data_IF_415611516048
#
_entry.id   IF_415611516048
#
_cell.length_a   1.000
_cell.length_b   1.000
_cell.length_c   1.000
_cell.angle_alpha   90.00
_cell.angle_beta   90.00
_cell.angle_gamma   90.00
#
_symmetry.space_group_name_H-M   'P 1'
#
loop_
_entity.id
_entity.type
_entity.pdbx_description
1 polymer ?
#
# COMPACT_ATOMS: atom_id res chain seq x y z
N UNK A 1 -4.78 -23.57 16.73
CA UNK A 1 -4.75 -23.24 15.39
C UNK A 1 -3.46 -23.98 14.79
N UNK A 2 -3.66 -24.93 13.40
CA UNK A 2 -2.69 -25.27 12.90
C UNK A 2 -1.81 -24.67 11.76
N UNK A 3 -1.26 -25.34 11.00
CA UNK A 3 -0.45 -24.41 9.83
C UNK A 3 -1.22 -24.08 8.78
N UNK A 4 -2.08 -24.73 8.26
CA UNK A 4 -3.26 -24.85 7.44
C UNK A 4 -4.12 -23.30 7.72
N UNK A 5 -4.81 -23.55 8.91
CA UNK A 5 -5.58 -21.91 9.41
C UNK A 5 -4.59 -20.78 9.75
N UNK A 6 -3.44 -20.75 9.64
CA UNK A 6 -2.43 -19.63 9.92
C UNK A 6 -2.51 -18.79 8.34
N UNK A 7 -2.00 -20.22 7.43
CA UNK A 7 -1.92 -19.63 5.81
C UNK A 7 -3.56 -19.45 5.15
N UNK A 8 -4.30 -19.89 5.40
CA UNK A 8 -5.93 -19.24 5.63
C UNK A 8 -5.74 -17.67 6.07
N UNK A 9 -5.66 -17.52 7.06
CA UNK A 9 -5.49 -16.07 7.71
C UNK A 9 -5.11 -15.13 7.25
N UNK A 10 -3.44 -15.25 6.75
CA UNK A 10 -2.62 -14.89 5.98
C UNK A 10 -2.78 -14.47 4.34
N UNK A 11 -3.86 -15.24 3.79
CA UNK A 11 -4.29 -14.95 2.62
C UNK A 11 -5.61 -14.39 2.53
N UNK A 12 -6.49 -14.22 3.93
CA UNK A 12 -7.74 -13.58 4.18
C UNK A 12 -7.02 -11.93 4.10
N UNK A 13 -6.12 -12.01 5.10
CA UNK A 13 -5.58 -10.83 5.46
C UNK A 13 -5.08 -9.57 3.99
N UNK A 14 -4.41 -10.55 3.35
CA UNK A 14 -3.93 -9.86 2.23
C UNK A 14 -4.81 -9.55 1.14
N UNK A 15 -6.06 -10.26 0.99
CA UNK A 15 -7.26 -10.16 -0.02
C UNK A 15 -7.62 -8.46 1.04
N UNK A 16 -7.93 -8.31 1.92
CA UNK A 16 -8.46 -7.32 2.67
C UNK A 16 -7.59 -5.71 2.81
N UNK A 17 -6.24 -6.24 2.53
CA UNK A 17 -5.23 -5.09 2.32
C UNK A 17 -5.70 -4.60 0.61
N UNK A 18 -5.69 -5.45 -0.16
CA UNK A 18 -6.03 -5.22 -1.55
C UNK A 18 -7.43 -4.04 -1.78
N UNK A 19 -8.28 -4.38 -1.10
CA UNK A 19 -9.83 -3.54 -1.08
C UNK A 19 -8.95 -2.28 -0.53
N UNK A 20 -8.33 -1.66 0.14
CA UNK A 20 -7.91 -0.19 0.38
C UNK A 20 -9.28 0.39 1.32
N UNK A 21 -9.59 1.44 0.76
CA UNK A 21 -11.21 2.35 1.54
C UNK A 21 -12.54 1.12 1.71
N UNK A 22 -12.54 0.30 0.55
CA UNK A 22 -13.44 -0.72 0.37
C UNK A 22 -14.06 -0.45 -1.24
N UNK A 23 -15.07 -1.06 -1.77
CA UNK A 23 -15.50 -1.49 -2.87
C UNK A 23 -15.88 0.05 -3.47
N UNK A 24 -17.01 0.39 -2.61
CA UNK A 24 -17.79 1.85 -3.18
C UNK A 24 -16.94 3.36 -3.25
N UNK A 25 -15.88 3.17 -2.40
CA UNK A 25 -14.94 4.38 -2.60
C UNK A 25 -13.78 4.31 -3.57
N UNK A 26 -13.33 3.03 -3.98
CA UNK A 26 -13.34 2.60 -5.51
C UNK A 26 -13.81 2.96 -6.74
N UNK A 27 -15.04 2.40 -6.53
CA UNK A 27 -16.21 2.98 -7.48
C UNK A 27 -16.12 4.20 -7.51
N UNK A 28 -16.17 5.00 -6.62
CA UNK A 28 -16.18 6.75 -6.30
C UNK A 28 -14.58 7.60 -7.48
N UNK A 29 -13.48 6.33 -7.40
CA UNK A 29 -12.06 6.61 -7.57
C UNK A 29 -12.30 6.91 -9.62
N UNK A 30 -12.91 5.53 -9.95
CA UNK A 30 -13.39 5.33 -11.11
C UNK A 30 -14.24 6.11 -11.73
N UNK A 31 -15.31 6.50 -11.33
CA UNK A 31 -16.15 7.19 -11.83
C UNK A 31 -15.54 8.51 -11.56
N UNK A 32 -14.47 9.56 -11.00
CA UNK A 32 -13.86 10.40 -11.55
C UNK A 32 -12.72 9.86 -12.81
N UNK A 33 -12.55 9.09 -13.66
CA UNK A 33 -11.57 8.84 -14.08
C UNK A 33 -10.34 8.88 -13.75
N UNK A 34 -10.30 8.17 -12.23
CA UNK A 34 -8.85 7.54 -11.69
C UNK A 34 -8.91 6.29 -11.21
N UNK A 35 -7.27 5.90 -11.66
CA UNK A 35 -6.58 4.68 -10.92
C UNK A 35 -6.72 4.40 -9.60
N UNK A 36 -7.23 3.29 -9.00
CA UNK A 36 -6.34 3.21 -7.88
C UNK A 36 -4.83 3.08 -7.36
N UNK A 37 -4.66 3.25 -5.92
CA UNK A 37 -2.83 3.41 -5.96
C UNK A 37 -2.25 2.07 -6.64
N UNK A 38 -3.44 0.71 -6.17
CA UNK A 38 -2.40 -0.42 -6.58
C UNK A 38 -2.73 -0.56 -8.20
N UNK A 39 -3.42 -0.40 -8.85
CA UNK A 39 -3.11 -0.36 -10.21
C UNK A 39 -2.07 0.87 -11.06
N UNK A 40 -2.03 1.92 -10.36
CA UNK A 40 -1.28 2.84 -10.63
C UNK A 40 0.07 2.07 -10.89
N UNK A 41 0.67 1.23 -9.69
CA UNK A 41 1.48 0.86 -9.49
C UNK A 41 1.93 -0.03 -10.58
N UNK A 42 1.24 -1.29 -10.78
CA UNK A 42 0.67 -2.21 -11.69
C UNK A 42 0.89 -2.04 -13.13
N UNK A 43 0.60 -0.51 -13.59
CA UNK A 43 0.71 0.29 -15.20
C UNK A 43 2.24 0.38 -15.11
N UNK A 44 2.46 0.95 -13.64
CA UNK A 44 4.28 1.43 -14.12
C UNK A 44 5.26 0.72 -14.10
N UNK A 45 5.15 -0.80 -13.37
CA UNK A 45 5.96 -1.44 -12.70
C UNK A 45 5.38 -2.49 -14.08
N UNK A 46 6.97 -3.35 -14.25
CA UNK A 46 7.25 -4.74 -15.21
C UNK A 46 6.02 -5.99 -14.61
N UNK A 47 5.31 -6.30 -14.86
CA UNK A 47 4.36 -7.57 -15.02
C UNK A 47 5.11 -8.41 -13.74
N UNK A 48 4.65 -8.88 -12.28
CA UNK A 48 5.16 -9.54 -11.78
C UNK A 48 6.37 -9.38 -11.01
N UNK A 49 6.89 -8.14 -10.93
CA UNK A 49 7.93 -7.64 -10.61
C UNK A 49 8.24 -6.62 -9.14
N UNK A 50 6.95 -6.43 -8.92
CA UNK A 50 6.38 -5.41 -7.71
C UNK A 50 6.27 -6.57 -6.18
N UNK A 51 7.35 -6.04 -5.54
CA UNK A 51 7.09 -6.80 -4.17
C UNK A 51 7.11 -5.92 -3.18
N UNK A 52 5.76 -5.75 -2.34
CA UNK A 52 5.35 -4.96 -1.26
C UNK A 52 5.86 -5.09 0.20
N UNK A 53 5.70 -3.89 0.45
CA UNK A 53 6.33 -3.58 1.68
C UNK A 53 4.95 -2.93 3.22
N UNK A 54 5.54 -4.02 3.91
CA UNK A 54 4.41 -3.46 5.48
C UNK A 54 2.95 -3.20 4.64
N UNK A 55 2.03 -4.24 4.03
CA UNK A 55 0.82 -4.27 3.92
C UNK A 55 0.28 -4.51 4.69
N UNK A 56 0.52 -4.50 5.97
CA UNK A 56 -0.36 -4.86 7.51
C UNK A 56 -0.16 -3.75 8.45
N UNK A 57 0.49 -2.90 8.00
CA UNK A 57 0.86 -1.78 9.14
C UNK A 57 -0.46 -0.73 9.22
N UNK A 58 -1.32 -0.17 10.35
CA UNK A 58 -2.06 0.55 10.26
C UNK A 58 -1.51 1.62 11.39
N UNK A 59 -2.56 2.76 11.64
CA UNK A 59 -1.87 3.70 12.39
C UNK A 59 -2.36 3.16 13.62
N UNK A 60 -1.26 3.96 14.77
CA UNK A 60 -1.75 3.94 16.30
C UNK A 60 -2.50 4.61 16.96
N UNK A 61 -3.38 5.85 16.21
CA UNK A 61 -3.88 6.67 16.81
C UNK A 61 -5.25 6.02 17.48
N UNK A 62 -5.25 6.65 18.57
CA UNK A 62 -6.82 6.50 19.51
C UNK A 62 -7.43 7.65 19.46
N UNK A 63 -7.24 8.83 19.01
CA UNK A 63 -7.92 9.94 18.93
C UNK A 63 -9.14 10.09 18.06
N UNK A 64 -9.84 10.88 18.36
CA UNK A 64 -11.38 11.41 17.48
C UNK A 64 -12.28 9.78 16.69
N UNK A 65 -11.98 8.87 17.61
CA UNK A 65 -12.53 7.73 17.12
C UNK A 65 -11.90 6.59 15.94
N UNK A 66 -10.96 7.67 15.39
CA UNK A 66 -10.20 6.47 14.32
C UNK A 66 -9.55 5.11 14.99
N UNK A 67 -9.60 4.60 16.32
CA UNK A 67 -9.68 3.55 16.72
C UNK A 67 -10.45 2.67 16.30
N UNK A 68 -11.88 2.89 15.33
CA UNK A 68 -12.50 1.75 15.16
C UNK A 68 -12.61 1.92 13.22
N UNK A 69 -11.95 2.92 12.89
CA UNK A 69 -11.71 2.93 11.44
C UNK A 69 -9.61 2.23 10.79
N UNK A 70 -9.83 1.18 11.26
CA UNK A 70 -8.05 0.29 11.02
C UNK A 70 -7.94 -0.19 9.59
N UNK A 71 -7.31 0.80 8.77
CA UNK A 71 -7.06 0.42 7.30
C UNK A 71 -5.97 -0.57 7.54
N UNK A 72 -5.70 -1.82 6.68
CA UNK A 72 -4.50 -2.49 6.60
C UNK A 72 -3.49 -1.24 5.33
N UNK A 73 -1.99 -1.62 5.53
CA UNK A 73 -1.49 -0.87 4.94
C UNK A 73 -0.89 0.76 4.93
N UNK A 74 -2.22 1.51 5.57
CA UNK A 74 -2.30 2.70 6.44
C UNK A 74 -2.86 3.72 5.27
N UNK A 75 -3.18 3.49 4.41
CA UNK A 75 -3.54 4.58 2.78
C UNK A 75 -2.36 4.82 2.06
N UNK A 76 -1.07 4.09 2.16
CA UNK A 76 -0.20 4.09 0.99
C UNK A 76 0.22 2.35 1.06
N UNK A 77 1.03 1.92 -0.51
CA UNK A 77 1.43 0.76 -0.93
C UNK A 77 2.59 1.43 -0.95
N UNK A 78 3.70 0.84 -0.82
CA UNK A 78 5.21 1.39 -1.07
C UNK A 78 5.82 -0.26 -1.14
N UNK A 79 6.81 0.01 -1.62
CA UNK A 79 7.63 -1.48 -2.12
C UNK A 79 8.45 -1.25 -3.11
N UNK A 80 8.97 -2.28 -3.77
CA UNK A 80 10.13 -1.93 -4.97
C UNK A 80 9.47 -3.23 -6.03
N UNK A 81 9.96 -3.12 -7.58
CA UNK A 81 9.96 -3.87 -8.48
C UNK A 81 10.91 -3.22 -9.48
N UNK A 82 10.61 -3.26 -10.93
CA UNK A 82 11.42 -2.65 -11.80
C UNK A 82 11.00 -2.44 -13.12
N UNK A 83 11.31 -1.27 -13.50
CA UNK A 83 10.90 -0.55 -15.05
C UNK A 83 12.17 -1.06 -15.99
N UNK A 84 11.83 -1.46 -17.32
CA UNK A 84 12.40 -2.29 -18.21
C UNK A 84 13.36 -2.94 -17.08
N UNK A 85 13.33 -3.66 -16.53
CA UNK A 85 14.64 -4.19 -15.79
C UNK A 85 15.45 -3.57 -14.72
N UNK A 86 15.06 -2.49 -14.82
CA UNK A 86 15.31 -1.55 -13.84
C UNK A 86 15.16 -1.61 -12.75
N UNK A 87 15.72 -1.90 -11.05
CA UNK A 87 15.08 -1.89 -10.05
C UNK A 87 14.70 -0.42 -10.00
N UNK A 88 13.41 -0.27 -9.26
CA UNK A 88 13.14 1.25 -8.69
C UNK A 88 11.98 0.67 -7.87
N UNK A 89 12.11 1.78 -6.38
CA UNK A 89 11.45 2.26 -5.40
C UNK A 89 10.25 2.70 -5.60
N UNK A 90 9.34 2.16 -5.01
CA UNK A 90 7.75 3.05 -5.27
C UNK A 90 7.13 2.90 -4.29
N UNK A 91 6.25 4.04 -4.24
CA UNK A 91 5.11 4.73 -3.00
C UNK A 91 4.03 5.14 -3.67
N UNK A 92 3.05 4.72 -3.55
CA UNK A 92 1.65 4.92 -3.88
C UNK A 92 0.43 5.58 -3.29
N UNK A 93 0.15 6.39 -2.68
CA UNK A 93 -0.97 7.04 -1.79
C UNK A 93 -2.77 6.45 -2.22
N UNK A 94 -3.44 5.86 -1.32
CA UNK A 94 -4.31 5.46 -1.46
C UNK A 94 -5.67 6.30 -0.96
N UNK A 95 -6.22 7.03 -2.24
CA UNK A 95 -7.33 8.09 -1.81
C UNK A 95 -8.50 7.74 -1.20
N UNK A 96 -8.69 6.21 -1.36
CA UNK A 96 -9.95 5.97 -0.67
C UNK A 96 -9.71 6.01 0.71
N UNK A 97 -8.30 5.81 1.26
CA UNK A 97 -8.19 5.24 3.09
C UNK A 97 -7.63 6.80 3.29
N UNK A 98 -8.76 7.35 4.16
CA UNK A 98 -8.69 8.65 4.93
C UNK A 98 -8.42 10.36 3.85
N UNK A 99 -9.10 9.89 2.43
CA UNK A 99 -8.89 10.54 1.65
C UNK A 99 -7.25 10.76 1.09
N UNK A 100 -6.61 9.93 1.04
CA UNK A 100 -5.22 9.61 1.16
C UNK A 100 -4.30 10.86 2.19
N UNK A 101 -4.68 11.18 3.14
CA UNK A 101 -4.14 11.45 4.36
C UNK A 101 -3.04 10.76 4.73
N UNK A 102 -1.47 11.58 5.51
CA UNK A 102 -0.59 11.42 5.84
C UNK A 102 -0.44 11.21 7.77
N UNK A 103 -0.56 10.02 7.89
CA UNK A 103 -0.52 9.49 9.45
C UNK A 103 1.09 9.55 9.69
N UNK A 104 1.18 8.85 10.85
CA UNK A 104 3.10 8.57 11.06
C UNK A 104 3.76 7.35 10.50
N UNK A 105 2.46 5.82 10.77
CA UNK A 105 3.15 4.83 10.28
C UNK A 105 2.88 4.98 8.81
N UNK A 106 1.71 5.97 8.06
CA UNK A 106 2.28 6.11 6.18
C UNK A 106 3.17 6.83 5.90
N UNK A 107 3.70 7.90 7.23
CA UNK A 107 4.64 8.54 7.11
C UNK A 107 6.06 7.24 6.97
N UNK A 108 6.49 6.96 8.09
CA UNK A 108 6.96 5.82 7.74
C UNK A 108 7.60 4.51 7.45
N UNK A 109 6.12 4.66 6.56
CA UNK A 109 6.72 3.67 5.39
C UNK A 109 7.20 4.21 3.96
N UNK A 110 6.59 5.77 3.85
CA UNK A 110 7.36 6.29 2.54
C UNK A 110 8.87 6.28 3.44
N UNK A 111 9.06 6.73 4.05
CA UNK A 111 10.69 7.22 4.92
C UNK A 111 11.18 5.58 4.45
N UNK A 112 11.03 4.74 4.79
CA UNK A 112 11.13 3.34 4.69
C UNK A 112 11.74 2.93 3.62
N UNK A 113 11.22 3.30 2.07
CA UNK A 113 11.32 2.83 0.98
C UNK A 113 12.36 3.94 0.03
N UNK A 114 12.30 5.01 0.66
CA UNK A 114 13.11 6.35 0.36
C UNK A 114 14.60 5.62 0.89
N UNK A 115 14.72 5.16 2.22
CA UNK A 115 16.28 4.64 2.80
C UNK A 115 16.71 3.46 2.20
N UNK A 116 15.76 2.54 1.71
CA UNK A 116 15.90 1.03 1.13
C UNK A 116 16.18 1.51 -0.15
N UNK A 117 16.01 2.48 -0.74
CA UNK A 117 16.31 3.03 -2.61
C UNK A 117 17.94 3.49 -2.72
N UNK A 118 18.53 4.71 -1.34
CA UNK A 118 19.50 5.07 -0.98
C UNK A 118 20.45 4.20 -0.50
N UNK A 119 20.25 2.98 -0.34
CA UNK A 119 21.04 1.75 -0.19
C UNK A 119 21.70 0.97 -1.09
N UNK A 120 20.52 0.88 -2.38
CA UNK A 120 21.20 0.40 -3.34
C UNK A 120 21.61 1.26 -4.79
N UNK A 121 21.16 2.69 -4.43
CA UNK A 121 21.63 3.81 -5.63
C UNK A 121 20.12 3.76 -6.49
N UNK A 122 19.04 3.09 -6.18
CA UNK A 122 17.95 3.43 -7.34
C UNK A 122 17.37 4.13 -6.99
N UNK A 123 16.01 4.51 -7.71
CA UNK A 123 15.29 5.50 -7.95
C UNK A 123 14.09 5.60 -7.57
N UNK A 124 13.19 6.61 -6.81
CA UNK A 124 12.55 6.11 -6.08
C UNK A 124 11.23 7.21 -7.14
N UNK A 125 9.68 6.69 -7.13
CA UNK A 125 8.82 7.60 -7.73
C UNK A 125 7.75 7.36 -6.59
N UNK A 126 6.98 8.84 -6.76
CA UNK A 126 5.63 8.72 -5.36
C UNK A 126 4.73 9.22 -6.18
#
# INVERSE_FOLDING_TARGET
>A
MNNHDKIKQLIDLREKARKGGGDERVQTQYAKGKHTARERIQILLDEGSFEEYDMFVTHRSHEFGLEEHQYLGDGVITGHGTIDGRVIYVYAQDFTVFGGSLSETHAQKICKIMDQAMKVGAPVVG
#
